data_IF_422804755105
#
_entry.id   IF_422804755105
#
_cell.length_a   1.000
_cell.length_b   1.000
_cell.length_c   1.000
_cell.angle_alpha   90.00
_cell.angle_beta   90.00
_cell.angle_gamma   90.00
#
_symmetry.space_group_name_H-M   'P 1'
#
loop_
_entity.id
_entity.type
_entity.pdbx_description
1 polymer ?
#
# COMPACT_ATOMS: atom_id res chain seq x y z
N UNK A 1 20.98 -4.50 2.74
CA UNK A 1 19.69 -3.75 2.14
C UNK A 1 18.86 -3.75 3.02
N UNK A 2 18.12 -4.74 3.43
CA UNK A 2 17.36 -5.35 4.53
C UNK A 2 16.82 -4.81 5.95
N UNK A 3 18.44 -4.97 7.09
CA UNK A 3 18.65 -4.02 7.29
C UNK A 3 18.06 -2.43 7.44
N UNK A 4 18.45 -2.21 6.64
CA UNK A 4 18.01 -0.18 5.97
C UNK A 4 16.55 -0.82 6.11
N UNK A 5 15.90 -1.61 5.57
CA UNK A 5 14.54 -1.60 5.34
C UNK A 5 13.93 -1.82 6.53
N UNK A 6 14.39 -2.44 7.26
CA UNK A 6 13.52 -2.79 8.63
C UNK A 6 13.82 -1.45 9.60
N UNK A 7 15.12 -0.90 9.86
CA UNK A 7 15.16 0.21 10.88
C UNK A 7 14.28 2.02 9.71
N UNK A 8 14.04 1.52 8.33
CA UNK A 8 13.35 2.56 7.64
C UNK A 8 12.36 2.90 7.66
N UNK A 9 11.16 1.44 7.30
CA UNK A 9 10.06 1.61 7.11
C UNK A 9 9.17 0.60 8.45
N UNK A 10 9.76 -0.32 8.71
CA UNK A 10 9.43 -1.00 9.59
C UNK A 10 9.46 -0.81 10.95
N UNK A 11 10.36 0.08 11.58
CA UNK A 11 10.49 0.45 12.90
C UNK A 11 9.79 1.77 13.39
N UNK A 12 9.41 2.77 11.91
CA UNK A 12 9.21 3.57 12.00
C UNK A 12 7.52 3.93 12.16
N UNK A 13 7.00 3.24 13.42
CA UNK A 13 5.89 2.97 13.91
C UNK A 13 4.69 2.61 12.84
N UNK A 14 5.16 1.64 12.64
CA UNK A 14 4.30 0.85 12.06
C UNK A 14 2.69 0.45 13.32
N UNK A 15 1.69 0.20 13.19
CA UNK A 15 0.50 -0.18 14.06
C UNK A 15 0.24 -1.56 13.24
N UNK A 16 -0.05 -2.27 14.28
CA UNK A 16 -0.57 -3.51 14.21
C UNK A 16 0.72 -5.08 14.58
N UNK A 17 0.89 -5.30 15.43
CA UNK A 17 2.71 -5.93 16.50
C UNK A 17 2.55 -7.25 15.49
N UNK A 18 1.25 -7.86 15.28
CA UNK A 18 1.82 -9.18 15.06
C UNK A 18 1.64 -8.79 13.27
N UNK A 19 1.37 -7.69 12.39
CA UNK A 19 1.41 -7.65 10.99
C UNK A 19 3.21 -7.32 11.05
N UNK A 20 3.69 -6.21 11.75
CA UNK A 20 4.84 -6.44 11.74
C UNK A 20 6.00 -7.36 12.02
N UNK A 21 5.95 -8.56 12.76
CA UNK A 21 6.79 -9.50 12.56
C UNK A 21 6.58 -10.61 11.56
N UNK A 22 5.41 -10.31 11.36
CA UNK A 22 5.33 -11.24 9.34
C UNK A 22 6.17 -10.58 8.35
N UNK A 23 5.59 -8.88 8.16
CA UNK A 23 6.85 -7.92 7.44
C UNK A 23 8.78 -8.44 7.65
N UNK A 24 8.57 -8.47 8.66
CA UNK A 24 10.11 -8.92 9.40
C UNK A 24 10.78 -9.99 9.06
N UNK A 25 9.78 -10.98 8.62
CA UNK A 25 10.03 -12.35 8.25
C UNK A 25 10.19 -12.73 6.95
N UNK A 26 9.50 -11.98 6.20
CA UNK A 26 9.09 -11.50 5.12
C UNK A 26 10.30 -11.26 3.97
N UNK A 27 11.11 -10.54 4.32
CA UNK A 27 11.97 -9.46 3.78
C UNK A 27 13.43 -10.70 3.57
N UNK A 28 13.73 -11.00 4.28
CA UNK A 28 15.09 -12.05 4.68
C UNK A 28 14.29 -13.39 3.54
N UNK A 29 13.14 -13.71 3.64
CA UNK A 29 13.11 -14.85 2.74
C UNK A 29 12.76 -14.73 1.52
N UNK A 30 12.44 -13.24 1.06
CA UNK A 30 12.74 -12.73 -0.56
C UNK A 30 13.86 -12.81 -0.67
N UNK A 31 15.15 -12.23 -0.07
CA UNK A 31 16.37 -12.18 -0.32
C UNK A 31 16.84 -13.81 -0.73
N UNK A 32 16.58 -14.63 0.51
CA UNK A 32 17.42 -15.83 0.93
C UNK A 32 16.58 -16.40 -0.68
N UNK A 33 15.39 -16.85 -0.51
CA UNK A 33 14.66 -17.64 -1.64
C UNK A 33 14.61 -16.96 -2.70
N UNK A 34 15.26 -15.63 -3.03
CA UNK A 34 15.14 -15.12 -4.26
C UNK A 34 13.60 -14.91 -4.69
N UNK A 35 12.82 -14.74 -3.95
CA UNK A 35 11.63 -14.86 -3.98
C UNK A 35 9.97 -13.56 -3.90
N UNK A 36 9.83 -12.70 -4.93
CA UNK A 36 9.45 -12.06 -4.47
C UNK A 36 7.39 -11.92 -4.17
N UNK A 37 7.22 -12.71 -4.06
CA UNK A 37 6.00 -13.07 -3.36
C UNK A 37 6.01 -12.81 -1.76
N UNK A 38 7.12 -12.73 -1.40
CA UNK A 38 7.87 -12.53 -0.26
C UNK A 38 6.98 -10.86 -0.09
N UNK A 39 7.51 -10.57 -0.80
CA UNK A 39 7.52 -8.86 -0.70
C UNK A 39 6.28 -8.05 -0.72
N UNK A 40 5.28 -9.18 -1.97
CA UNK A 40 3.76 -8.88 -2.00
C UNK A 40 3.19 -9.04 -0.76
N UNK A 41 3.27 -10.32 0.23
CA UNK A 41 2.76 -11.05 1.37
C UNK A 41 2.87 -10.04 2.00
N UNK A 42 4.48 -9.07 2.64
CA UNK A 42 4.44 -7.33 3.24
C UNK A 42 3.61 -6.73 2.59
N UNK A 43 4.09 -6.38 1.36
CA UNK A 43 3.07 -5.03 1.29
C UNK A 43 1.62 -5.16 1.15
N UNK A 44 0.69 -6.50 1.49
CA UNK A 44 -0.65 -6.60 1.36
C UNK A 44 -0.92 -7.17 3.16
N UNK A 45 -0.16 -7.18 4.30
CA UNK A 45 -0.05 -7.73 5.28
C UNK A 45 -1.22 -6.13 5.92
N UNK A 46 -1.64 -6.52 7.01
CA UNK A 46 -2.57 -5.68 7.89
C UNK A 46 -1.82 -4.87 8.31
N UNK A 47 -0.56 -4.09 7.90
CA UNK A 47 -0.61 -3.18 8.82
C UNK A 47 -0.16 -1.62 7.74
N UNK A 48 0.40 -0.60 7.90
CA UNK A 48 0.55 1.15 7.45
C UNK A 48 1.33 0.69 6.66
N UNK A 49 2.52 -0.22 6.60
CA UNK A 49 3.74 -0.51 5.50
C UNK A 49 3.32 -0.06 4.18
N UNK A 50 2.29 -0.80 3.74
CA UNK A 50 2.03 -0.11 2.18
C UNK A 50 1.55 1.50 2.01
N UNK A 51 1.08 1.71 2.90
CA UNK A 51 0.82 3.31 3.44
C UNK A 51 2.20 4.18 3.17
N UNK A 52 3.33 3.70 3.93
CA UNK A 52 4.44 4.37 4.14
C UNK A 52 5.43 4.24 2.62
N UNK A 53 5.46 2.78 2.32
CA UNK A 53 5.83 2.98 0.86
C UNK A 53 5.74 3.85 0.05
N UNK A 54 4.44 3.80 -0.30
CA UNK A 54 3.48 4.61 -1.22
C UNK A 54 3.30 6.22 -1.38
N UNK A 55 3.79 6.68 0.02
CA UNK A 55 3.98 7.90 0.66
C UNK A 55 5.20 8.15 -0.15
N UNK A 56 6.28 7.38 -0.06
CA UNK A 56 8.00 7.42 0.03
C UNK A 56 8.09 7.50 -1.50
N UNK A 57 7.35 6.53 -2.41
CA UNK A 57 7.17 6.64 -3.54
C UNK A 57 6.57 7.99 -4.57
N UNK A 58 5.36 8.33 -4.01
CA UNK A 58 4.74 9.62 -4.44
C UNK A 58 5.60 11.18 -4.55
N UNK A 59 6.20 11.32 -3.23
CA UNK A 59 7.66 11.98 -2.89
C UNK A 59 7.95 12.04 -4.00
N UNK A 60 8.76 11.14 -4.18
CA UNK A 60 9.74 11.14 -5.55
C UNK A 60 11.34 11.19 -4.95
N UNK A 61 11.92 12.48 -4.27
CA UNK A 61 12.77 12.46 -3.67
C UNK A 61 12.72 12.18 -2.02
N UNK A 62 13.39 11.14 -1.31
CA UNK A 62 12.98 10.66 -0.26
C UNK A 62 14.72 9.97 0.31
N UNK A 63 15.03 10.12 1.57
CA UNK A 63 16.12 10.03 2.48
C UNK A 63 16.38 8.37 2.35
N UNK A 64 14.89 7.62 2.10
CA UNK A 64 14.85 6.34 1.47
C UNK A 64 15.08 5.89 0.09
N UNK A 65 15.78 6.28 -0.39
CA UNK A 65 15.82 6.02 -2.17
C UNK A 65 16.50 5.08 -2.82
N UNK A 66 17.32 4.57 -1.97
CA UNK A 66 18.26 3.05 -2.23
C UNK A 66 17.25 2.15 -1.80
N UNK A 67 16.51 2.05 -0.21
CA UNK A 67 16.06 1.16 -0.19
C UNK A 67 14.25 0.94 -0.97
N UNK A 68 13.84 2.09 -0.99
CA UNK A 68 12.49 2.36 -1.89
C UNK A 68 12.78 1.92 -3.90
N UNK A 69 13.92 1.69 -4.39
CA UNK A 69 14.07 1.48 -5.49
C UNK A 69 14.89 -0.17 -5.35
N UNK A 70 15.06 -0.29 -4.15
CA UNK A 70 15.44 -2.13 -4.06
C UNK A 70 13.93 -2.95 -4.28
N UNK A 71 13.11 -2.24 -3.42
CA UNK A 71 11.84 -3.15 -3.41
C UNK A 71 11.16 -2.94 -4.44
N UNK A 72 11.58 -1.52 -5.21
CA UNK A 72 10.45 -1.64 -7.43
C UNK A 72 11.33 -2.46 -7.80
N UNK A 73 12.61 -2.64 -7.60
CA UNK A 73 13.31 -3.57 -8.73
C UNK A 73 13.05 -4.81 -8.01
N UNK A 74 12.78 -5.61 -7.16
CA UNK A 74 12.35 -6.88 -6.32
C UNK A 74 10.99 -6.98 -7.53
N UNK A 75 9.88 -5.98 -7.31
CA UNK A 75 8.75 -6.49 -7.91
C UNK A 75 8.68 -5.89 -9.14
N UNK A 76 9.49 -5.36 -9.81
CA UNK A 76 9.55 -5.15 -11.76
C UNK A 76 10.35 -5.85 -12.21
N UNK A 77 11.18 -6.72 -11.60
CA UNK A 77 11.92 -7.13 -12.41
C UNK A 77 11.56 -8.69 -12.15
N UNK A 78 10.70 -9.29 -11.24
CA UNK A 78 10.09 -10.66 -10.75
C UNK A 78 9.24 -11.39 -12.08
N UNK A 79 9.67 -12.47 -12.70
CA UNK A 79 9.22 -12.91 -14.25
C UNK A 79 7.93 -13.95 -13.40
N UNK A 80 7.91 -14.25 -12.33
CA UNK A 80 6.91 -15.06 -11.66
C UNK A 80 5.69 -14.39 -11.58
N UNK A 81 5.73 -12.87 -11.24
CA UNK A 81 4.45 -12.15 -10.85
C UNK A 81 3.88 -12.23 -12.57
N UNK A 82 3.90 -12.56 -13.83
CA UNK A 82 3.95 -12.62 -14.78
C UNK A 82 2.62 -13.74 -14.72
N UNK A 83 2.41 -14.40 -14.32
CA UNK A 83 1.46 -15.89 -13.89
C UNK A 83 0.34 -14.97 -13.33
N UNK A 84 0.41 -13.98 -12.41
CA UNK A 84 -0.58 -13.19 -11.84
C UNK A 84 -0.99 -11.84 -12.36
N UNK A 85 -0.82 -12.00 -13.94
CA UNK A 85 -1.38 -10.95 -14.87
C UNK A 85 -2.36 -11.12 -14.95
N UNK A 86 -3.18 -10.04 -15.03
CA UNK A 86 -4.57 -9.98 -15.10
C UNK A 86 -5.15 -9.06 -16.56
N UNK A 87 -6.07 -9.75 -17.33
CA UNK A 87 -6.41 -8.98 -18.31
C UNK A 87 -7.75 -8.77 -18.25
N UNK A 88 -8.39 -7.39 -18.04
CA UNK A 88 -9.79 -7.53 -18.07
C UNK A 88 -10.11 -5.89 -17.06
N UNK A 89 -11.35 -5.76 -16.73
CA UNK A 89 -11.70 -4.68 -16.00
C UNK A 89 -11.64 -5.28 -14.61
N UNK A 90 -10.79 -3.99 -13.64
CA UNK A 90 -10.67 -4.03 -11.99
C UNK A 90 -11.46 -2.31 -11.77
N UNK A 91 -11.77 -3.00 -10.89
CA UNK A 91 -12.35 -1.66 -10.01
C UNK A 91 -11.51 -1.24 -8.68
N UNK A 92 -11.69 0.07 -8.50
CA UNK A 92 -11.19 0.60 -7.58
C UNK A 92 -11.63 1.25 -6.84
N UNK A 93 -11.30 1.48 -5.64
CA UNK A 93 -12.04 2.85 -4.73
C UNK A 93 -11.47 4.22 -4.78
N UNK A 94 -11.74 5.28 -4.65
CA UNK A 94 -11.01 6.26 -4.55
C UNK A 94 -11.52 7.51 -3.53
N UNK A 95 -11.12 8.26 -2.73
CA UNK A 95 -11.59 9.29 -2.16
C UNK A 95 -10.57 10.27 -3.07
N UNK A 96 -11.62 11.20 -3.53
CA UNK A 96 -11.53 12.18 -4.56
C UNK A 96 -12.05 13.70 -3.91
N UNK A 97 -11.08 14.58 -4.22
CA UNK A 97 -12.23 15.81 -3.86
C UNK A 97 -12.42 16.66 -4.95
N UNK A 98 -13.19 17.33 -5.53
CA UNK A 98 -13.33 18.10 -6.30
C UNK A 98 -12.16 18.75 -7.08
N UNK A 99 -10.73 18.95 -6.64
CA UNK A 99 -10.41 19.49 -7.71
C UNK A 99 -8.82 17.83 -8.02
N UNK A 100 -9.04 16.82 -7.21
CA UNK A 100 -8.37 15.60 -7.87
C UNK A 100 -9.67 15.33 -8.73
N UNK A 101 -10.93 15.56 -8.93
CA UNK A 101 -11.67 14.93 -10.02
C UNK A 101 -11.76 15.67 -11.03
N UNK A 102 -11.04 17.28 -11.43
CA UNK A 102 -10.36 17.96 -12.41
C UNK A 102 -9.32 17.56 -13.12
N UNK A 103 -8.54 16.48 -12.38
CA UNK A 103 -6.92 16.13 -12.88
C UNK A 103 -7.57 14.32 -13.90
N UNK A 104 -8.73 14.09 -14.17
CA UNK A 104 -9.60 13.09 -14.36
C UNK A 104 -10.45 13.12 -15.59
N UNK A 105 -9.51 13.95 -16.65
CA UNK A 105 -10.47 13.93 -18.21
C UNK A 105 -10.31 13.03 -18.90
N UNK A 106 -11.41 12.96 -19.73
CA UNK A 106 -11.67 12.16 -20.90
C UNK A 106 -10.77 12.00 -22.25
N UNK A 107 -10.13 11.59 -22.48
CA UNK A 107 -8.62 11.56 -23.10
C UNK A 107 -7.48 11.67 -23.01
N UNK A 108 -7.22 12.21 -21.84
CA UNK A 108 -6.07 12.35 -20.88
C UNK A 108 -5.31 10.78 -20.37
N UNK A 109 -4.11 10.31 -20.26
CA UNK A 109 -3.59 9.63 -19.79
C UNK A 109 -3.30 10.11 -18.22
N UNK A 110 -3.78 9.12 -17.57
CA UNK A 110 -3.36 8.94 -15.74
C UNK A 110 -2.41 8.17 -15.41
N UNK A 111 -0.99 9.08 -14.91
CA UNK A 111 0.41 8.43 -14.37
C UNK A 111 0.20 8.67 -13.48
N UNK A 112 0.18 7.55 -12.35
CA UNK A 112 0.01 7.33 -10.93
C UNK A 112 1.16 7.07 -11.01
N UNK A 113 2.32 7.45 -9.88
CA UNK A 113 3.66 6.83 -9.74
C UNK A 113 3.82 5.36 -8.05
N UNK A 114 2.62 5.29 -8.01
CA UNK A 114 1.99 4.50 -7.00
C UNK A 114 2.42 3.04 -7.40
N UNK A 115 2.44 1.80 -6.10
CA UNK A 115 1.59 0.77 -6.58
C UNK A 115 0.03 0.82 -6.36
N UNK A 116 -0.38 0.47 -7.39
CA UNK A 116 -2.33 1.20 -7.18
C UNK A 116 -3.02 -0.87 -6.90
N UNK A 117 -3.99 -0.57 -5.87
CA UNK A 117 -4.66 -1.77 -5.46
C UNK A 117 -5.82 -1.10 -6.39
N UNK A 118 -6.29 -2.66 -6.92
CA UNK A 118 -7.61 -2.53 -7.20
C UNK A 118 -7.95 -3.94 -7.21
N UNK A 119 -8.99 -4.30 -7.43
CA UNK A 119 -10.47 -5.79 -7.31
C UNK A 119 -10.59 -5.78 -8.60
N UNK A 120 -10.71 -7.15 -9.10
CA UNK A 120 -11.50 -8.00 -10.36
C UNK A 120 -12.99 -8.19 -9.84
N UNK A 121 -13.10 -8.48 -8.66
CA UNK A 121 -14.37 -8.38 -8.07
C UNK A 121 -14.72 -6.88 -7.44
N UNK A 122 -15.93 -6.38 -8.23
CA UNK A 122 -16.40 -5.02 -7.75
C UNK A 122 -17.34 -5.30 -6.48
N UNK A 123 -17.72 -6.00 -5.91
CA UNK A 123 -18.89 -6.40 -4.40
C UNK A 123 -17.39 -6.32 -3.65
N UNK A 124 -15.99 -6.90 -3.66
CA UNK A 124 -15.16 -6.51 -2.67
C UNK A 124 -14.56 -4.94 -3.14
N UNK A 125 -14.41 -4.84 -4.08
CA UNK A 125 -13.85 -3.02 -4.07
C UNK A 125 -15.21 -2.18 -3.13
N UNK A 126 -16.47 -2.47 -3.33
CA UNK A 126 -17.73 -1.48 -2.78
C UNK A 126 -17.72 -1.99 -1.34
N UNK A 127 -17.28 -3.18 -0.99
CA UNK A 127 -17.31 -3.54 0.78
C UNK A 127 -16.27 -2.73 1.26
N UNK A 128 -14.90 -1.87 0.25
CA UNK A 128 -14.26 -0.48 1.10
C UNK A 128 -15.08 0.07 1.81
N UNK A 129 -15.76 0.80 0.70
CA UNK A 129 -16.31 1.64 0.98
C UNK A 129 -17.39 1.80 1.97
N UNK A 130 -18.10 0.36 1.90
CA UNK A 130 -18.80 -0.09 3.70
C UNK A 130 -18.10 0.38 4.72
N UNK A 131 -16.97 -0.52 4.93
CA UNK A 131 -16.31 -0.62 5.85
C UNK A 131 -15.47 0.94 6.51
N UNK A 132 -15.06 1.72 5.61
CA UNK A 132 -14.36 2.99 5.37
C UNK A 132 -15.51 3.67 5.97
N UNK A 133 -16.36 4.06 6.16
CA UNK A 133 -17.91 4.67 6.53
C UNK A 133 -18.26 4.26 7.84
N UNK A 134 -17.83 3.02 8.24
CA UNK A 134 -17.77 2.28 10.10
C UNK A 134 -17.08 3.32 11.16
N UNK A 135 -15.77 2.82 10.22
CA UNK A 135 -14.45 3.92 11.08
C UNK A 135 -14.54 5.33 11.24
N UNK A 136 -15.32 5.91 10.48
CA UNK A 136 -15.51 7.52 10.62
C UNK A 136 -16.66 7.13 11.66
N UNK A 137 -17.55 6.79 11.97
CA UNK A 137 -18.31 7.09 13.05
C UNK A 137 -18.22 6.74 14.27
N UNK A 138 -17.19 5.64 14.45
CA UNK A 138 -16.62 4.94 16.13
C UNK A 138 -15.55 6.78 16.37
N UNK A 139 -15.12 7.56 15.51
CA UNK A 139 -14.17 8.23 16.04
C UNK A 139 -14.74 9.21 16.44
N UNK A 140 -16.03 9.80 16.37
CA UNK A 140 -17.11 10.91 16.00
C UNK A 140 -17.86 11.50 17.54
N UNK A 141 -17.42 9.85 18.54
CA UNK A 141 -18.54 9.56 19.24
C UNK A 141 -17.76 9.59 20.75
N UNK A 142 -16.28 10.31 20.66
CA UNK A 142 -15.30 9.94 21.52
C UNK A 142 -14.88 11.45 21.54
N UNK A 143 -15.17 12.12 20.92
CA UNK A 143 -15.01 14.09 21.69
C UNK A 143 -15.89 14.74 22.07
N UNK A 144 -17.07 13.83 22.79
CA UNK A 144 -18.19 14.25 23.40
C UNK A 144 -18.30 14.41 24.94
N UNK A 145 -17.03 14.43 25.49
CA UNK A 145 -17.10 14.23 27.05
C UNK A 145 -15.86 15.07 27.84
N UNK A 146 -16.18 16.00 28.07
CA UNK A 146 -15.61 17.03 28.85
C UNK A 146 -16.28 18.53 28.76
N UNK A 147 -17.30 18.93 29.22
CA UNK A 147 -17.59 20.31 30.05
C UNK A 147 -18.65 19.92 30.64
N UNK A 148 -18.10 20.21 32.22
CA UNK A 148 -18.42 20.74 33.61
C UNK A 148 -17.81 21.11 34.58
#
# INVERSE_FOLDING_TARGET
MIEKIEKNYINKGLTNIDGIKNIRRYFPKATEEQNTLWIIKAYTAETDFYKFLNNEIAAGASQYQNERRYIIALISHDLRLNEFTFIGTAYRVLRINNDDLKKYEVGCSLMTKLFVSSSIDRKVAELIIFMSKRSSTVRSSSDDTQEN
#
